data_IF_440506482897
#
_entry.id   IF_440506482897
#
_cell.length_a   1.000
_cell.length_b   1.000
_cell.length_c   1.000
_cell.angle_alpha   90.00
_cell.angle_beta   90.00
_cell.angle_gamma   90.00
#
_symmetry.space_group_name_H-M   'P 1'
#
loop_
_entity.id
_entity.type
_entity.pdbx_description
1 polymer ?
#
# COMPACT_ATOMS: atom_id res chain seq x y z
N UNK A 1 -12.52 -17.87 -10.66
CA UNK A 1 -12.43 -16.66 -10.15
C UNK A 1 -11.61 -15.97 -9.85
N UNK A 2 -10.67 -15.80 -9.03
CA UNK A 2 -9.68 -15.05 -8.88
C UNK A 2 -8.65 -15.02 -9.66
N UNK A 3 -8.29 -16.32 -9.52
CA UNK A 3 -7.13 -16.68 -10.23
C UNK A 3 -7.32 -16.31 -11.83
N UNK A 4 -8.44 -17.10 -12.31
CA UNK A 4 -8.79 -16.40 -13.91
C UNK A 4 -8.95 -15.43 -14.64
N UNK A 5 -8.93 -14.29 -13.54
CA UNK A 5 -9.39 -13.03 -13.52
C UNK A 5 -7.89 -12.90 -13.42
N UNK A 6 -6.86 -12.88 -12.83
CA UNK A 6 -5.80 -12.49 -12.95
C UNK A 6 -5.05 -12.65 -14.16
N UNK A 7 -5.22 -14.30 -14.59
CA UNK A 7 -4.39 -14.87 -15.69
C UNK A 7 -4.92 -13.65 -17.04
N UNK A 8 -6.22 -13.50 -17.48
CA UNK A 8 -6.78 -12.45 -18.36
C UNK A 8 -5.92 -10.79 -18.15
N UNK A 9 -5.60 -11.03 -16.99
CA UNK A 9 -4.78 -9.10 -16.94
C UNK A 9 -3.42 -9.50 -17.22
N UNK A 10 -2.77 -10.72 -17.53
CA UNK A 10 -1.49 -10.83 -18.15
C UNK A 10 -0.38 -10.17 -17.57
N UNK A 11 -0.55 -9.73 -16.26
CA UNK A 11 0.56 -9.68 -15.14
C UNK A 11 0.83 -8.17 -14.86
N UNK A 12 1.58 -7.41 -13.69
CA UNK A 12 1.83 -6.60 -13.07
C UNK A 12 3.33 -6.16 -12.92
N UNK A 13 3.35 -5.06 -13.25
CA UNK A 13 5.27 -4.78 -13.74
C UNK A 13 5.39 -4.16 -12.06
N UNK A 14 6.86 -4.01 -11.57
CA UNK A 14 6.89 -3.61 -10.20
C UNK A 14 6.76 -1.96 -10.39
N UNK A 15 5.94 -1.83 -8.88
CA UNK A 15 5.31 -0.52 -8.65
C UNK A 15 4.39 0.09 -9.37
N UNK A 16 3.87 -0.71 -10.13
CA UNK A 16 2.37 -0.94 -11.01
C UNK A 16 1.27 -1.94 -10.19
N UNK A 17 -0.32 -1.00 -10.34
CA UNK A 17 -1.16 -1.90 -9.49
C UNK A 17 -2.25 -2.28 -10.37
N UNK A 18 -2.98 -3.22 -10.25
CA UNK A 18 -4.32 -4.09 -11.12
C UNK A 18 -5.56 -4.59 -10.12
N UNK A 19 -6.04 -4.19 -10.86
CA UNK A 19 -7.49 -4.30 -9.77
C UNK A 19 -8.34 -5.66 -10.31
N UNK A 20 -9.12 -6.30 -9.63
CA UNK A 20 -9.94 -7.53 -9.77
C UNK A 20 -10.98 -7.44 -8.95
N UNK A 21 -12.22 -8.47 -8.92
CA UNK A 21 -13.28 -8.57 -8.38
C UNK A 21 -12.89 -9.49 -7.11
N UNK A 22 -13.33 -9.58 -6.10
CA UNK A 22 -12.84 -10.10 -4.40
C UNK A 22 -13.46 -11.58 -4.51
N UNK A 23 -14.55 -11.75 -6.03
CA UNK A 23 -15.02 -13.55 -5.59
C UNK A 23 -15.59 -13.79 -4.32
N UNK A 24 -14.82 -14.82 -3.55
CA UNK A 24 -15.18 -15.68 -2.33
C UNK A 24 -15.16 -14.86 -0.91
N UNK A 25 -14.21 -13.69 -0.95
CA UNK A 25 -13.66 -12.93 0.22
C UNK A 25 -14.86 -11.83 0.46
N UNK A 26 -15.25 -11.15 1.43
CA UNK A 26 -15.67 -10.41 1.80
C UNK A 26 -15.62 -8.89 1.54
N UNK A 27 -14.69 -8.83 1.24
CA UNK A 27 -13.70 -7.43 -0.06
C UNK A 27 -14.35 -7.75 -1.36
N UNK A 28 -14.96 -6.16 -1.79
CA UNK A 28 -15.42 -6.28 -3.10
C UNK A 28 -14.27 -6.27 -4.48
N UNK A 29 -13.22 -5.80 -3.95
CA UNK A 29 -12.20 -6.05 -4.57
C UNK A 29 -10.59 -6.35 -3.80
N UNK A 30 -9.92 -6.81 -5.08
CA UNK A 30 -8.71 -6.89 -4.52
C UNK A 30 -7.80 -6.02 -5.31
N UNK A 31 -6.95 -5.36 -5.61
CA UNK A 31 -5.95 -4.75 -5.66
C UNK A 31 -4.60 -5.38 -5.70
N UNK A 32 -3.76 -5.58 -6.63
CA UNK A 32 -2.94 -6.22 -6.81
C UNK A 32 -1.58 -5.03 -6.99
N UNK A 33 -0.63 -5.10 -6.02
CA UNK A 33 0.66 -4.67 -6.74
C UNK A 33 2.24 -5.27 -6.12
N UNK A 34 3.04 -5.25 -6.98
CA UNK A 34 4.24 -5.79 -6.85
C UNK A 34 5.30 -4.54 -6.48
N UNK A 35 5.42 -5.22 -5.29
CA UNK A 35 6.66 -4.55 -4.73
C UNK A 35 7.93 -4.76 -5.28
N UNK A 36 8.71 -3.64 -4.42
CA UNK A 36 10.32 -4.00 -5.29
C UNK A 36 11.30 -5.00 -4.47
N UNK A 37 11.54 -5.73 -5.15
CA UNK A 37 12.76 -6.64 -4.24
C UNK A 37 14.04 -5.75 -3.96
N UNK A 38 14.45 -5.94 -2.22
CA UNK A 38 15.50 -5.08 -1.64
C UNK A 38 16.54 -5.63 -2.54
N UNK A 39 17.41 -4.94 -3.02
CA UNK A 39 18.97 -4.99 -3.38
C UNK A 39 19.78 -3.70 -2.91
N UNK A 40 19.52 -3.37 -1.56
CA UNK A 40 20.31 -2.38 -0.71
C UNK A 40 20.12 -0.92 -0.82
N UNK A 41 18.85 -0.50 -1.76
CA UNK A 41 18.31 0.69 -1.82
C UNK A 41 18.98 1.95 -2.43
N UNK A 42 19.83 1.14 -3.65
CA UNK A 42 20.56 2.06 -4.35
C UNK A 42 19.62 1.44 -6.14
N UNK A 43 18.70 0.89 -6.34
CA UNK A 43 18.12 0.46 -7.29
C UNK A 43 16.80 0.93 -7.65
N UNK A 44 16.14 2.27 -6.62
CA UNK A 44 15.08 3.37 -6.76
C UNK A 44 13.93 2.20 -6.22
N UNK A 45 14.07 1.43 -5.12
CA UNK A 45 13.25 0.60 -4.47
C UNK A 45 12.30 1.21 -4.19
N UNK A 46 12.77 2.51 -3.15
CA UNK A 46 11.93 3.40 -2.86
C UNK A 46 10.63 3.80 -3.20
N UNK A 47 11.40 4.35 -4.57
CA UNK A 47 10.32 5.14 -5.26
C UNK A 47 9.39 4.10 -6.31
N UNK A 48 10.02 2.99 -6.48
CA UNK A 48 9.13 1.69 -6.45
C UNK A 48 8.04 1.35 -5.64
N UNK A 49 7.89 1.37 -4.68
CA UNK A 49 7.56 0.81 -3.19
C UNK A 49 6.73 2.25 -3.13
N UNK A 50 6.51 3.17 -3.48
CA UNK A 50 5.65 4.84 -3.29
C UNK A 50 4.64 4.34 -4.27
N UNK A 51 5.28 3.99 -5.92
CA UNK A 51 4.23 3.98 -6.50
C UNK A 51 3.28 2.24 -6.24
N UNK A 52 3.49 1.98 -5.94
CA UNK A 52 2.70 0.51 -5.22
C UNK A 52 1.53 0.95 -4.81
N UNK A 53 1.90 2.02 -3.42
CA UNK A 53 0.98 2.53 -2.75
C UNK A 53 0.50 3.72 -3.74
N UNK A 54 1.01 4.73 -4.09
CA UNK A 54 -0.07 5.65 -5.28
C UNK A 54 -1.03 4.90 -5.94
N UNK A 55 -0.28 3.93 -6.90
CA UNK A 55 -1.30 3.43 -7.62
C UNK A 55 -2.02 2.81 -7.64
N UNK A 56 -1.79 1.89 -6.19
CA UNK A 56 -3.46 1.45 -5.43
C UNK A 56 -4.04 1.94 -4.92
N UNK A 57 -3.67 3.41 -4.41
CA UNK A 57 -4.56 4.56 -3.81
C UNK A 57 -5.43 4.90 -5.64
N UNK A 58 -4.94 5.21 -6.29
CA UNK A 58 -6.12 5.81 -7.92
C UNK A 58 -6.34 4.62 -8.13
N UNK A 59 -6.28 3.40 -8.33
CA UNK A 59 -7.34 2.74 -8.58
C UNK A 59 -8.57 2.35 -7.76
N UNK A 60 -8.23 2.77 -6.49
CA UNK A 60 -9.48 2.43 -5.32
C UNK A 60 -10.14 3.87 -5.21
N UNK A 61 -9.88 4.93 -5.51
CA UNK A 61 -10.32 6.41 -5.69
C UNK A 61 -11.47 6.16 -7.23
N UNK A 62 -10.93 5.67 -8.53
CA UNK A 62 -11.08 5.54 -9.85
C UNK A 62 -12.91 4.60 -9.72
N UNK A 63 -12.46 3.56 -8.22
CA UNK A 63 -13.50 2.16 -8.42
C UNK A 63 -14.49 2.64 -6.99
N UNK A 64 -14.23 3.83 -6.46
CA UNK A 64 -15.18 4.34 -5.28
C UNK A 64 -15.04 3.22 -4.24
N UNK A 65 -13.97 3.42 -3.90
CA UNK A 65 -13.76 2.05 -2.92
C UNK A 65 -13.61 3.36 -1.59
N UNK A 66 -14.46 2.78 -0.39
CA UNK A 66 -15.00 3.58 0.72
C UNK A 66 -13.82 3.34 1.68
N UNK A 67 -12.95 1.83 1.81
CA UNK A 67 -12.14 1.48 2.82
C UNK A 67 -11.32 0.45 2.05
N UNK A 68 -9.92 0.66 2.71
CA UNK A 68 -8.67 -0.15 2.03
C UNK A 68 -7.69 -0.03 2.58
N UNK A 69 -7.55 -2.11 2.99
CA UNK A 69 -6.35 -2.35 3.57
C UNK A 69 -4.92 -2.39 3.15
N UNK A 70 -3.98 -2.33 3.15
CA UNK A 70 -2.48 -2.25 2.93
C UNK A 70 -1.98 -3.37 3.86
N UNK A 71 -1.01 -4.64 3.68
CA UNK A 71 -0.27 -5.36 3.85
C UNK A 71 1.05 -4.38 4.16
N UNK A 72 1.76 -4.60 4.79
CA UNK A 72 3.61 -4.49 4.68
C UNK A 72 4.06 -4.63 3.78
N UNK A 73 4.11 -3.98 2.44
CA UNK A 73 4.30 -4.46 1.02
C UNK A 73 6.10 -4.47 0.92
N UNK A 74 6.36 -5.56 0.44
CA UNK A 74 7.92 -5.93 -0.10
C UNK A 74 8.57 -6.31 1.69
N UNK A 75 7.92 -6.10 2.57
CA UNK A 75 8.52 -6.83 4.20
C UNK A 75 8.97 -8.32 4.04
N UNK A 76 7.96 -9.33 3.43
CA UNK A 76 8.03 -10.22 3.56
C UNK A 76 9.17 -10.91 3.02
N UNK A 77 8.80 -11.62 2.03
CA UNK A 77 9.45 -12.45 0.87
C UNK A 77 10.67 -11.85 0.04
N UNK A 78 10.25 -10.09 -0.17
CA UNK A 78 11.31 -9.22 -0.98
C UNK A 78 11.87 -8.39 0.27
N UNK A 79 12.46 -8.66 1.14
CA UNK A 79 13.38 -8.26 2.21
C UNK A 79 13.60 -6.64 2.51
N UNK A 80 12.38 -5.86 1.83
CA UNK A 80 12.56 -4.77 2.26
C UNK A 80 12.61 -4.01 3.83
N UNK A 81 13.61 -3.58 4.66
CA UNK A 81 13.65 -3.01 6.00
C UNK A 81 12.34 -2.20 6.05
N UNK A 82 11.45 -3.12 6.79
CA UNK A 82 10.00 -2.93 7.46
C UNK A 82 9.71 -1.45 7.78
N UNK A 83 11.09 -0.44 8.98
CA UNK A 83 11.08 0.61 8.89
C UNK A 83 11.21 1.53 7.86
N UNK A 84 12.00 1.27 6.92
CA UNK A 84 12.26 2.77 5.88
C UNK A 84 10.22 2.32 5.04
N UNK A 85 9.76 1.16 4.81
CA UNK A 85 8.84 0.41 3.85
C UNK A 85 7.15 1.12 4.59
N UNK A 86 7.72 1.20 5.99
CA UNK A 86 6.59 1.93 6.87
C UNK A 86 6.20 3.50 6.61
N UNK A 87 7.66 4.07 6.73
CA UNK A 87 7.92 5.10 6.84
C UNK A 87 6.94 5.64 5.05
N UNK A 88 7.15 5.05 4.10
CA UNK A 88 7.18 5.18 2.58
C UNK A 88 5.26 5.15 2.36
N UNK A 89 4.91 3.65 3.19
CA UNK A 89 3.74 3.51 3.39
C UNK A 89 2.41 4.44 3.89
N UNK A 90 3.64 4.91 5.07
CA UNK A 90 2.55 6.01 5.78
C UNK A 90 2.39 7.38 4.86
N UNK A 91 3.28 8.13 4.50
CA UNK A 91 3.80 9.30 3.90
C UNK A 91 2.72 9.29 2.51
N UNK A 92 3.14 8.31 1.62
CA UNK A 92 2.22 8.35 0.98
C UNK A 92 0.47 7.94 0.79
N UNK A 93 0.28 7.59 1.66
CA UNK A 93 -1.39 7.34 2.35
C UNK A 93 -1.68 8.40 2.48
N UNK A 94 -1.01 8.99 3.27
CA UNK A 94 -1.42 10.19 4.21
C UNK A 94 -1.36 11.61 3.21
N UNK A 95 -0.63 11.30 2.20
CA UNK A 95 -0.02 12.78 1.47
C UNK A 95 -1.57 12.86 0.43
N UNK A 96 -1.87 11.14 -0.32
CA UNK A 96 -2.98 11.22 -1.13
C UNK A 96 -4.70 11.77 -0.30
N UNK A 97 -4.73 10.55 0.74
CA UNK A 97 -5.78 10.97 1.73
C UNK A 97 -6.14 12.69 1.95
N UNK A 98 -5.12 13.08 2.39
CA UNK A 98 -5.30 15.02 1.95
C UNK A 98 -5.64 15.79 0.65
N UNK A 99 -5.19 14.93 -0.56
CA UNK A 99 -5.17 15.82 -1.51
C UNK A 99 -6.50 15.33 -2.30
N UNK A 100 -7.10 13.95 -1.84
CA UNK A 100 -8.34 13.95 -2.85
C UNK A 100 -9.32 13.42 -1.98
N UNK A 101 -8.86 13.42 -0.59
CA UNK A 101 -10.19 12.84 0.35
C UNK A 101 -10.69 11.68 0.34
N UNK A 102 -10.32 10.75 -0.46
CA UNK A 102 -10.53 9.60 -0.46
C UNK A 102 -9.47 8.37 -0.57
N UNK A 103 -9.94 7.08 0.02
CA UNK A 103 -11.29 6.16 0.94
C UNK A 103 -10.92 6.90 2.06
N UNK A 104 -11.99 6.82 2.61
CA UNK A 104 -12.33 7.85 3.52
C UNK A 104 -11.70 6.97 5.28
N UNK A 105 -11.42 5.59 4.66
CA UNK A 105 -10.99 4.62 5.53
C UNK A 105 -9.57 3.84 5.19
N UNK A 106 -8.39 4.05 5.37
CA UNK A 106 -7.18 3.09 5.14
C UNK A 106 -6.55 2.55 6.26
N UNK A 107 -6.67 1.13 5.95
CA UNK A 107 -5.99 0.06 7.35
C UNK A 107 -4.82 -0.37 6.84
N UNK A 108 -3.69 -0.21 7.77
CA UNK A 108 -2.30 -0.99 8.02
C UNK A 108 -2.22 -2.68 8.68
N UNK A 109 -2.56 -3.28 7.75
CA UNK A 109 -2.59 -4.60 8.66
C UNK A 109 -1.36 -5.19 8.61
N UNK A 110 -1.09 -5.08 9.72
CA UNK A 110 0.38 -6.19 10.50
C UNK A 110 0.51 -7.14 10.58
N UNK A 111 1.04 -7.98 10.25
CA UNK A 111 0.98 -9.28 10.41
C UNK A 111 1.69 -10.37 12.13
N UNK A 112 3.09 -9.06 12.28
CA UNK A 112 3.53 -9.41 13.68
C UNK A 112 3.11 -8.29 14.42
N UNK A 113 3.14 -8.12 15.37
CA UNK A 113 2.94 -7.73 16.66
C UNK A 113 4.59 -6.37 16.32
N UNK A 114 5.52 -7.24 16.09
CA UNK A 114 6.71 -5.91 16.10
C UNK A 114 6.12 -5.53 14.40
N UNK A 115 6.10 -5.61 13.80
CA UNK A 115 5.39 -4.63 12.69
C UNK A 115 4.45 -3.66 13.17
N UNK A 116 3.37 -4.25 13.75
CA UNK A 116 2.56 -3.13 14.61
C UNK A 116 3.26 -2.01 15.14
N UNK A 117 3.79 -2.38 16.44
CA UNK A 117 4.88 -1.79 17.28
C UNK A 117 5.45 -0.54 15.98
N UNK A 118 6.11 -1.06 15.01
CA UNK A 118 6.95 -0.12 14.53
C UNK A 118 5.89 0.49 13.33
N UNK A 119 5.26 0.27 12.93
CA UNK A 119 3.64 0.86 12.17
C UNK A 119 3.18 2.35 13.18
N UNK A 120 2.78 1.92 14.55
CA UNK A 120 2.36 2.57 15.52
C UNK A 120 3.32 3.66 16.02
N UNK A 121 4.82 2.92 15.85
CA UNK A 121 6.12 4.29 16.36
C UNK A 121 6.15 5.49 14.81
N UNK A 122 6.24 4.53 14.13
CA UNK A 122 6.48 5.65 13.27
C UNK A 122 4.80 6.96 12.75
N UNK A 123 3.66 6.56 13.00
CA UNK A 123 2.67 6.84 12.71
C UNK A 123 2.55 8.21 13.50
N UNK A 124 2.89 7.73 15.10
CA UNK A 124 3.04 8.69 16.17
C UNK A 124 4.08 9.68 15.89
N UNK A 125 5.26 9.59 15.40
CA UNK A 125 6.02 10.43 15.03
C UNK A 125 5.37 11.39 13.23
N UNK A 126 4.91 10.43 12.75
CA UNK A 126 4.38 11.77 11.55
C UNK A 126 3.12 12.07 11.49
N UNK A 127 2.43 11.92 12.56
CA UNK A 127 0.79 12.53 12.52
C UNK A 127 1.54 14.33 13.07
N UNK A 128 1.76 14.84 13.91
CA UNK A 128 1.92 16.10 14.60
C UNK A 128 2.45 17.08 13.04
N UNK A 129 2.61 16.65 12.27
CA UNK A 129 3.29 17.02 10.90
C UNK A 129 2.11 16.97 10.10
N UNK A 130 1.52 16.33 9.83
CA UNK A 130 0.18 16.04 9.16
C UNK A 130 -0.85 16.53 9.44
N UNK A 131 -1.19 17.04 10.91
CA UNK A 131 -2.18 18.05 11.71
C UNK A 131 -1.71 19.31 11.48
N UNK A 132 -0.93 20.13 11.09
CA UNK A 132 -0.16 21.17 11.68
C UNK A 132 -0.23 21.73 10.10
N UNK A 133 -0.70 21.25 9.02
CA UNK A 133 -1.08 22.00 7.86
C UNK A 133 -2.57 22.77 7.37
N UNK A 134 -3.33 22.78 8.77
CA UNK A 134 -4.53 23.45 8.13
C UNK A 134 -4.55 24.93 8.09
#
# INVERSE_FOLDING_TARGET
GLLEECRRIGGCPTGEARITGGHLLSARFVIHTVGPVWHGGAHGEEVLLARCYQNSLRLALEHGVASLAFPSISTGAYGFPVERACRIALAEVSGFLREHGAPPLVLFVCFSDEDYRIYTETWNRLRPSLTSAR
#
